data_IF_693780083055
#
_entry.id   IF_693780083055
#
_cell.length_a   1.000
_cell.length_b   1.000
_cell.length_c   1.000
_cell.angle_alpha   90.00
_cell.angle_beta   90.00
_cell.angle_gamma   90.00
#
_symmetry.space_group_name_H-M   'P 1'
#
loop_
_entity.id
_entity.type
_entity.pdbx_description
1 polymer ?
#
# COMPACT_ATOMS: atom_id res chain seq x y z
N UNK A 1 -112.43 9.65 -13.15
CA UNK A 1 -112.44 8.36 -13.28
C UNK A 1 -110.42 8.61 -13.01
N UNK A 2 -109.66 7.06 -12.54
CA UNK A 2 -108.36 6.93 -12.35
C UNK A 2 -107.53 6.77 -13.56
N UNK A 3 -106.34 8.15 -13.88
CA UNK A 3 -105.66 8.21 -14.55
C UNK A 3 -104.49 7.32 -13.88
N UNK A 4 -103.70 6.22 -14.73
CA UNK A 4 -102.57 5.30 -15.01
C UNK A 4 -101.49 6.40 -14.43
N UNK A 5 -100.72 5.63 -13.68
CA UNK A 5 -99.25 5.94 -13.18
C UNK A 5 -97.91 5.71 -14.78
N UNK A 6 -97.70 6.86 -14.34
CA UNK A 6 -96.28 7.00 -15.17
C UNK A 6 -95.21 5.61 -14.96
N UNK A 7 -94.63 4.95 -15.91
CA UNK A 7 -93.34 4.06 -15.51
C UNK A 7 -91.85 4.57 -15.17
N UNK A 8 -91.43 4.18 -14.17
CA UNK A 8 -89.96 5.38 -14.12
C UNK A 8 -89.04 4.81 -15.18
N UNK A 9 -88.61 6.07 -15.49
CA UNK A 9 -87.11 5.82 -16.12
C UNK A 9 -86.06 5.29 -15.55
N UNK A 10 -85.33 4.59 -16.41
CA UNK A 10 -84.31 3.58 -15.84
C UNK A 10 -82.99 4.79 -15.60
N UNK A 11 -82.24 5.09 -14.33
CA UNK A 11 -80.93 5.57 -14.09
C UNK A 11 -80.25 5.31 -15.29
N UNK A 12 -79.81 5.33 -16.17
CA UNK A 12 -78.67 5.34 -16.54
C UNK A 12 -77.03 5.03 -16.20
N UNK A 13 -76.89 3.72 -15.25
CA UNK A 13 -75.66 3.68 -14.88
C UNK A 13 -74.32 4.12 -15.45
N UNK A 14 -73.85 5.19 -15.57
CA UNK A 14 -72.44 5.93 -15.94
C UNK A 14 -71.77 4.10 -15.90
N UNK A 15 -71.14 3.87 -17.16
CA UNK A 15 -70.02 3.27 -17.24
C UNK A 15 -68.26 3.82 -16.89
N UNK A 16 -67.45 2.97 -16.09
CA UNK A 16 -66.48 3.29 -15.91
C UNK A 16 -65.79 3.37 -17.50
N UNK A 17 -64.81 4.78 -17.22
CA UNK A 17 -64.28 5.28 -18.49
C UNK A 17 -63.05 4.33 -18.55
N UNK A 18 -62.41 3.45 -19.97
CA UNK A 18 -61.56 2.72 -19.71
C UNK A 18 -60.37 3.08 -20.06
N UNK A 19 -59.17 2.48 -19.34
CA UNK A 19 -57.74 2.69 -18.47
C UNK A 19 -57.11 3.20 -19.47
N UNK A 20 -56.62 4.63 -19.71
CA UNK A 20 -55.69 5.15 -20.56
C UNK A 20 -54.53 4.75 -21.00
N UNK A 21 -54.56 3.79 -22.04
CA UNK A 21 -52.86 3.51 -22.68
C UNK A 21 -52.76 4.48 -23.26
N UNK A 22 -50.86 4.52 -23.24
CA UNK A 22 -49.97 5.81 -23.53
C UNK A 22 -50.22 5.59 -25.30
N UNK A 23 -51.19 6.73 -25.73
CA UNK A 23 -51.89 7.13 -27.01
C UNK A 23 -50.48 7.62 -27.48
N UNK A 24 -49.11 6.77 -28.26
CA UNK A 24 -48.35 7.39 -28.85
C UNK A 24 -48.29 8.31 -30.17
N UNK A 25 -49.55 8.41 -31.03
CA UNK A 25 -50.13 9.37 -31.87
C UNK A 25 -50.42 10.83 -31.05
N UNK A 26 -50.85 10.98 -30.04
CA UNK A 26 -51.16 12.07 -29.52
C UNK A 26 -49.64 12.88 -28.70
N UNK A 27 -48.82 11.76 -28.51
CA UNK A 27 -46.97 11.81 -28.00
C UNK A 27 -46.64 12.87 -29.30
N UNK A 28 -46.86 11.86 -30.58
CA UNK A 28 -46.34 12.83 -31.89
C UNK A 28 -46.91 13.91 -32.40
N UNK A 29 -48.18 13.84 -31.79
CA UNK A 29 -48.87 15.73 -32.40
C UNK A 29 -48.08 16.52 -31.27
N UNK A 30 -48.42 16.36 -30.26
CA UNK A 30 -47.14 17.70 -29.38
C UNK A 30 -45.82 17.95 -29.79
N UNK A 31 -45.22 16.45 -29.88
CA UNK A 31 -43.96 16.74 -30.80
C UNK A 31 -43.70 17.60 -31.82
N UNK A 32 -44.70 17.35 -32.79
CA UNK A 32 -44.61 18.09 -33.73
C UNK A 32 -44.85 19.57 -33.93
N UNK A 33 -45.84 19.86 -32.97
CA UNK A 33 -46.42 21.34 -32.73
C UNK A 33 -45.39 22.14 -32.15
N UNK A 34 -44.98 21.67 -30.69
CA UNK A 34 -43.34 22.30 -30.30
C UNK A 34 -42.37 21.98 -30.31
N UNK A 35 -41.65 21.22 -31.96
CA UNK A 35 -40.78 21.02 -32.07
C UNK A 35 -39.50 21.92 -31.81
N UNK A 36 -39.75 23.10 -32.06
CA UNK A 36 -39.03 24.07 -31.57
C UNK A 36 -38.54 24.34 -29.76
N UNK A 37 -39.73 24.00 -28.93
CA UNK A 37 -39.59 23.77 -27.57
C UNK A 37 -38.53 22.65 -27.40
N UNK A 38 -38.82 21.21 -27.69
CA UNK A 38 -38.08 20.27 -27.68
C UNK A 38 -37.08 20.52 -27.97
N UNK A 39 -36.72 20.76 -29.45
CA UNK A 39 -34.95 21.34 -29.91
C UNK A 39 -34.30 22.23 -28.74
N UNK A 40 -34.66 23.49 -28.25
CA UNK A 40 -34.54 24.21 -27.36
C UNK A 40 -34.23 23.44 -26.14
N UNK A 41 -34.90 22.98 -25.30
CA UNK A 41 -35.46 21.78 -23.99
C UNK A 41 -34.12 20.93 -24.27
N UNK A 42 -33.53 19.97 -25.42
CA UNK A 42 -32.44 19.25 -26.13
C UNK A 42 -31.18 19.96 -25.94
N UNK A 43 -31.57 20.81 -26.87
CA UNK A 43 -29.89 21.32 -27.52
C UNK A 43 -29.53 22.59 -25.35
N UNK A 44 -30.23 23.10 -24.85
CA UNK A 44 -30.11 23.22 -23.32
C UNK A 44 -29.97 22.16 -22.46
N UNK A 45 -29.88 21.03 -22.78
CA UNK A 45 -30.06 19.83 -22.29
C UNK A 45 -28.14 19.50 -22.10
N UNK A 46 -28.21 19.13 -23.82
CA UNK A 46 -26.59 18.92 -24.40
C UNK A 46 -25.71 20.00 -24.22
N UNK A 47 -26.31 21.46 -24.38
CA UNK A 47 -24.87 22.39 -23.74
C UNK A 47 -24.42 22.61 -21.87
N UNK A 48 -25.58 22.21 -21.45
CA UNK A 48 -25.69 21.86 -19.54
C UNK A 48 -24.77 20.66 -19.88
N UNK A 49 -24.66 19.57 -20.13
CA UNK A 49 -23.92 18.64 -19.92
C UNK A 49 -22.82 18.96 -20.31
N UNK A 50 -22.64 19.20 -21.55
CA UNK A 50 -21.39 19.89 -22.14
C UNK A 50 -20.79 20.95 -21.49
N UNK A 51 -20.72 21.58 -20.67
CA UNK A 51 -20.54 22.48 -19.64
C UNK A 51 -20.19 21.50 -18.59
N UNK A 52 -20.65 20.62 -18.14
CA UNK A 52 -20.67 19.65 -16.65
C UNK A 52 -19.64 18.88 -17.15
N UNK A 53 -18.77 18.57 -18.46
CA UNK A 53 -17.75 18.06 -19.17
C UNK A 53 -16.51 18.53 -18.54
N UNK A 54 -16.57 20.61 -18.91
CA UNK A 54 -15.34 20.96 -18.79
C UNK A 54 -15.05 21.28 -17.51
N UNK A 55 -16.17 21.18 -16.19
CA UNK A 55 -15.92 21.10 -14.80
C UNK A 55 -15.11 19.97 -14.16
N UNK A 56 -16.32 18.53 -14.26
CA UNK A 56 -15.18 17.28 -13.84
C UNK A 56 -13.61 17.28 -14.16
N UNK A 57 -12.86 17.44 -12.97
CA UNK A 57 -11.59 17.41 -13.28
C UNK A 57 -11.46 15.67 -13.53
N UNK A 58 -10.58 15.16 -14.72
CA UNK A 58 -10.63 13.38 -15.09
C UNK A 58 -9.40 12.96 -14.00
N UNK A 59 -9.61 12.27 -13.16
CA UNK A 59 -8.82 10.93 -12.27
C UNK A 59 -8.13 9.70 -12.62
N UNK A 60 -7.16 9.51 -12.73
CA UNK A 60 -6.70 8.44 -13.06
C UNK A 60 -6.29 7.06 -12.40
N UNK A 61 -6.19 6.46 -12.86
CA UNK A 61 -5.49 4.84 -11.60
C UNK A 61 -4.37 4.34 -12.44
N UNK A 62 -3.08 4.51 -11.60
CA UNK A 62 -2.27 3.62 -11.88
C UNK A 62 -2.30 2.57 -10.78
N UNK A 63 -1.90 1.18 -11.49
CA UNK A 63 -1.99 -0.34 -10.60
C UNK A 63 -0.30 -0.27 -10.77
N UNK A 64 -0.05 -1.45 -9.92
CA UNK A 64 1.52 -1.83 -10.44
C UNK A 64 1.42 -3.21 -9.05
N UNK A 65 1.64 -4.84 -9.63
CA UNK A 65 1.51 -5.73 -9.38
C UNK A 65 2.91 -6.56 -8.65
N UNK A 66 3.26 -6.48 -7.58
CA UNK A 66 4.13 -6.92 -7.42
C UNK A 66 4.33 -8.78 -6.91
N UNK A 67 4.70 -9.64 -7.29
CA UNK A 67 4.92 -10.81 -7.03
C UNK A 67 5.81 -11.50 -5.37
N UNK A 68 5.36 -12.06 -4.55
CA UNK A 68 5.96 -12.31 -3.53
C UNK A 68 5.96 -13.92 -3.33
N UNK A 69 7.50 -14.31 -3.86
CA UNK A 69 7.65 -16.01 -3.39
C UNK A 69 7.16 -16.39 -2.16
N UNK A 70 6.35 -17.19 -1.55
CA UNK A 70 5.74 -17.52 -0.42
C UNK A 70 5.79 -18.66 -0.51
N UNK A 71 6.33 -19.84 0.46
CA UNK A 71 5.90 -20.89 0.99
C UNK A 71 4.32 -20.91 0.66
N UNK A 72 3.84 -22.24 -0.15
CA UNK A 72 2.39 -22.64 0.01
C UNK A 72 1.68 -22.80 1.65
N UNK A 73 1.24 -21.88 2.13
CA UNK A 73 0.69 -22.44 3.68
C UNK A 73 -0.07 -24.02 3.76
N UNK A 74 -0.50 -23.86 2.87
CA UNK A 74 -1.46 -25.21 2.82
C UNK A 74 -0.60 -26.54 1.46
N UNK A 75 0.56 -26.10 0.99
CA UNK A 75 1.44 -27.00 0.55
C UNK A 75 2.28 -28.09 0.67
N UNK A 76 2.02 -28.61 1.64
CA UNK A 76 3.51 -29.40 2.60
C UNK A 76 3.03 -30.03 3.84
N UNK A 77 3.03 -31.24 3.59
CA UNK A 77 3.36 -32.38 4.53
C UNK A 77 4.16 -32.11 5.67
N UNK A 78 4.37 -31.09 6.43
CA UNK A 78 5.41 -30.98 7.76
C UNK A 78 5.12 -31.94 8.59
N UNK A 79 4.81 -33.34 8.79
CA UNK A 79 5.20 -33.96 9.60
C UNK A 79 6.13 -34.09 10.17
N UNK A 80 6.23 -33.71 11.33
CA UNK A 80 7.21 -33.84 12.39
C UNK A 80 8.61 -33.78 12.71
N UNK A 81 9.09 -32.37 11.56
CA UNK A 81 10.49 -32.89 11.72
C UNK A 81 10.69 -31.28 12.89
N UNK A 82 11.90 -31.37 13.55
CA UNK A 82 12.20 -29.85 14.92
C UNK A 82 12.81 -29.47 13.61
N UNK A 83 13.24 -28.88 12.41
CA UNK A 83 13.76 -27.54 11.94
C UNK A 83 12.19 -27.01 11.55
N UNK A 84 11.59 -26.26 11.64
CA UNK A 84 10.57 -25.52 11.10
C UNK A 84 10.91 -23.93 10.82
N UNK A 85 11.27 -24.06 9.09
CA UNK A 85 11.23 -22.47 8.52
C UNK A 85 9.89 -21.86 8.57
N UNK A 86 10.66 -21.04 10.08
CA UNK A 86 9.35 -20.17 10.66
C UNK A 86 8.47 -19.25 9.00
N UNK A 87 7.50 -18.64 9.32
CA UNK A 87 6.90 -18.52 7.84
C UNK A 87 7.77 -17.12 7.81
N UNK A 88 8.24 -16.78 6.92
CA UNK A 88 9.31 -15.97 7.01
C UNK A 88 8.56 -14.37 7.06
N UNK A 89 7.13 -13.77 6.69
CA UNK A 89 6.89 -12.83 7.11
C UNK A 89 4.82 -12.91 7.00
N UNK A 90 4.23 -12.54 8.31
CA UNK A 90 2.54 -12.94 7.85
C UNK A 90 2.32 -11.81 6.93
N UNK A 91 1.37 -12.11 6.51
CA UNK A 91 0.74 -11.57 4.96
C UNK A 91 0.75 -10.04 4.96
N UNK A 92 -0.32 -10.18 6.36
CA UNK A 92 -0.01 -8.45 6.94
C UNK A 92 0.85 -7.44 7.20
N UNK A 93 2.00 -8.23 7.42
CA UNK A 93 3.30 -7.44 7.63
C UNK A 93 3.71 -6.82 6.74
N UNK A 94 3.49 -7.24 5.02
CA UNK A 94 3.74 -6.97 4.19
C UNK A 94 3.20 -5.45 3.59
N UNK A 95 2.00 -5.19 4.08
CA UNK A 95 1.53 -3.96 4.18
C UNK A 95 1.84 -3.05 4.56
N UNK A 96 2.21 -2.97 6.42
CA UNK A 96 3.17 -2.53 7.09
C UNK A 96 4.36 -2.00 6.42
N UNK A 97 5.28 -3.00 6.03
CA UNK A 97 6.36 -3.26 5.51
C UNK A 97 6.07 -1.57 3.83
N UNK A 98 4.78 -2.10 3.59
CA UNK A 98 4.98 -0.85 2.41
C UNK A 98 4.50 0.83 2.83
N UNK A 99 3.34 0.74 4.27
CA UNK A 99 3.27 2.23 4.79
C UNK A 99 4.60 2.27 5.82
N UNK A 100 5.65 1.34 5.78
CA UNK A 100 6.69 1.97 6.86
C UNK A 100 7.32 2.88 5.97
N UNK A 101 7.90 4.05 6.72
CA UNK A 101 8.67 4.78 6.75
C UNK A 101 10.32 4.63 6.08
N UNK A 102 10.37 3.57 5.99
CA UNK A 102 12.15 3.73 5.20
C UNK A 102 11.60 3.25 3.53
N UNK A 103 10.78 3.54 3.54
CA UNK A 103 10.44 2.79 1.80
C UNK A 103 9.61 4.82 1.36
N UNK A 104 8.24 5.04 2.11
CA UNK A 104 7.66 6.49 1.85
C UNK A 104 8.18 7.38 2.00
N UNK A 105 9.17 7.96 3.31
CA UNK A 105 9.91 8.73 3.62
C UNK A 105 11.17 9.18 2.31
N UNK A 106 11.81 8.31 1.65
CA UNK A 106 12.71 7.90 0.75
C UNK A 106 12.52 8.67 -0.64
N UNK A 107 11.19 7.99 -1.14
CA UNK A 107 10.24 8.19 -2.22
C UNK A 107 9.74 9.30 -2.36
N UNK A 108 9.20 10.18 -0.71
CA UNK A 108 8.68 11.43 -0.82
C UNK A 108 10.15 12.74 -1.45
N UNK A 109 11.23 12.75 -0.64
CA UNK A 109 12.22 13.13 -0.77
C UNK A 109 12.50 13.08 -2.34
N UNK A 110 13.34 11.84 -2.94
CA UNK A 110 13.44 11.57 -4.16
C UNK A 110 12.64 11.84 -5.31
N UNK A 111 11.71 11.89 -5.29
CA UNK A 111 10.20 12.68 -6.07
C UNK A 111 10.19 13.92 -5.59
N UNK A 112 10.56 14.70 -5.03
CA UNK A 112 10.30 15.99 -4.59
C UNK A 112 8.54 15.71 -4.38
N UNK A 113 8.06 15.38 -3.17
CA UNK A 113 6.59 14.94 -3.40
C UNK A 113 6.61 15.94 -1.91
N UNK A 114 7.39 16.49 -1.75
CA UNK A 114 7.57 17.73 -0.37
C UNK A 114 6.69 18.99 -1.15
N UNK A 115 7.09 19.21 -3.04
CA UNK A 115 6.19 20.02 -3.59
C UNK A 115 5.36 20.32 -3.86
N UNK A 116 4.45 21.09 -3.56
CA UNK A 116 2.89 20.97 -4.21
C UNK A 116 2.39 22.04 -4.92
N UNK A 117 1.89 21.37 -6.62
CA UNK A 117 1.86 22.62 -7.28
C UNK A 117 0.23 22.42 -7.61
N UNK A 118 -0.35 23.76 -7.10
CA UNK A 118 -2.21 23.46 -6.98
C UNK A 118 -2.70 23.65 -8.70
N UNK A 119 -1.63 24.42 -9.22
CA UNK A 119 -2.11 25.03 -10.64
C UNK A 119 -1.79 24.14 -11.87
N UNK A 120 -0.56 22.85 -11.09
CA UNK A 120 0.18 21.99 -12.29
C UNK A 120 1.57 22.18 -12.60
N UNK A 121 2.35 21.85 -13.25
CA UNK A 121 3.48 21.82 -13.62
C UNK A 121 4.28 23.17 -14.12
N UNK A 122 4.80 23.81 -13.64
CA UNK A 122 5.20 24.84 -13.91
C UNK A 122 6.93 25.02 -14.49
N UNK A 123 7.63 25.59 -15.46
CA UNK A 123 8.79 25.26 -15.65
C UNK A 123 9.89 25.55 -14.67
N UNK A 124 9.44 26.82 -14.53
CA UNK A 124 10.47 27.38 -13.02
C UNK A 124 10.49 26.67 -12.15
N UNK A 125 9.56 25.63 -11.32
CA UNK A 125 10.03 24.67 -10.31
C UNK A 125 10.21 23.77 -10.46
N UNK A 126 11.06 23.31 -12.08
CA UNK A 126 11.74 22.08 -12.73
C UNK A 126 13.33 21.74 -11.85
N UNK A 127 13.56 23.47 -11.62
CA UNK A 127 15.23 23.33 -11.00
C UNK A 127 15.19 23.32 -9.66
N UNK A 128 13.76 23.63 -8.92
CA UNK A 128 13.41 24.07 -7.32
C UNK A 128 14.29 22.91 -6.94
N UNK A 129 14.89 23.18 -5.45
CA UNK A 129 15.25 22.31 -4.42
C UNK A 129 15.36 23.05 -2.91
N UNK A 130 15.21 22.25 -2.24
CA UNK A 130 15.80 22.55 -0.97
C UNK A 130 16.71 22.20 0.02
N UNK A 131 17.10 23.24 0.87
CA UNK A 131 18.47 22.40 2.03
C UNK A 131 17.54 21.38 2.76
N UNK A 132 18.34 21.48 3.89
CA UNK A 132 17.93 20.26 5.07
C UNK A 132 16.88 20.99 5.76
N UNK A 133 16.98 22.05 5.91
CA UNK A 133 16.21 23.12 6.78
C UNK A 133 15.65 24.44 5.77
N UNK A 134 14.37 23.90 5.95
CA UNK A 134 13.14 24.81 5.10
C UNK A 134 12.30 25.42 5.76
N UNK A 135 11.55 26.31 5.41
CA UNK A 135 10.45 26.57 5.89
C UNK A 135 9.11 25.84 5.22
N UNK A 136 7.86 25.40 5.80
CA UNK A 136 7.13 24.55 5.18
C UNK A 136 5.90 25.98 4.86
N UNK A 137 5.02 25.84 4.16
CA UNK A 137 4.05 26.61 3.68
C UNK A 137 3.63 26.83 2.09
N UNK A 138 2.57 27.64 1.81
CA UNK A 138 2.23 28.00 0.63
C UNK A 138 2.92 29.76 0.52
N UNK A 139 3.62 29.65 -1.06
CA UNK A 139 4.54 30.81 -1.58
C UNK A 139 3.95 31.27 -3.03
N UNK A 140 4.14 32.61 -3.27
CA UNK A 140 3.77 32.97 -4.56
C UNK A 140 5.07 33.81 -4.70
N UNK A 141 5.76 33.36 -6.33
CA UNK A 141 6.49 33.87 -6.91
C UNK A 141 5.78 35.30 -8.00
N UNK A 142 6.03 35.85 -7.69
CA UNK A 142 5.64 37.22 -9.18
C UNK A 142 6.49 37.83 -9.95
N UNK A 143 6.43 37.59 -11.24
CA UNK A 143 7.75 38.68 -11.85
C UNK A 143 7.05 39.85 -12.33
N UNK A 144 7.65 41.04 -12.38
CA UNK A 144 7.49 42.08 -13.66
C UNK A 144 7.50 42.15 -14.95
N UNK A 145 7.36 43.52 -15.42
CA UNK A 145 7.73 43.78 -16.97
C UNK A 145 9.12 44.09 -16.66
N UNK A 146 9.62 44.51 -15.51
CA UNK A 146 11.47 44.49 -15.76
C UNK A 146 12.27 43.39 -15.55
N UNK A 147 11.51 42.38 -15.26
CA UNK A 147 12.09 41.05 -14.39
C UNK A 147 12.57 40.77 -13.46
N UNK A 148 12.14 41.68 -12.89
CA UNK A 148 12.25 41.80 -10.80
C UNK A 148 11.29 41.03 -10.47
N UNK A 149 11.54 40.22 -9.42
CA UNK A 149 10.96 39.02 -8.80
C UNK A 149 10.14 39.60 -7.55
N UNK A 150 9.12 39.35 -7.04
CA UNK A 150 8.50 39.43 -5.99
C UNK A 150 8.41 37.87 -5.34
N UNK A 151 8.68 37.22 -4.13
CA UNK A 151 8.77 36.35 -3.27
C UNK A 151 7.59 36.42 -1.97
N UNK A 152 6.61 35.67 -1.83
CA UNK A 152 5.67 36.17 -0.77
C UNK A 152 5.06 35.20 -0.43
N UNK A 153 4.59 34.63 0.96
CA UNK A 153 4.13 33.84 1.29
C UNK A 153 2.53 34.24 1.25
N UNK A 154 1.68 33.26 0.56
CA UNK A 154 0.53 33.09 0.65
C UNK A 154 -0.51 33.72 2.09
N UNK A 155 0.10 33.33 3.38
CA UNK A 155 -0.63 33.43 4.49
C UNK A 155 0.12 34.59 5.39
N UNK A 156 1.19 35.24 4.34
CA UNK A 156 2.20 36.78 5.27
C UNK A 156 2.92 37.43 4.29
N UNK A 157 3.76 38.20 4.80
CA UNK A 157 4.27 39.42 3.70
C UNK A 157 5.07 38.99 2.59
N UNK A 158 5.60 39.85 1.80
CA UNK A 158 6.78 39.88 0.83
C UNK A 158 7.96 39.49 2.19
N UNK A 159 8.71 38.61 1.24
CA UNK A 159 10.14 37.74 1.98
C UNK A 159 11.16 38.00 1.14
N UNK A 160 10.74 38.10 0.09
CA UNK A 160 12.12 38.50 -0.62
C UNK A 160 12.05 39.53 -2.49
N UNK A 161 12.63 40.35 -2.28
CA UNK A 161 12.78 40.78 -3.52
C UNK A 161 13.58 40.12 -4.95
N UNK A 162 14.04 40.56 -5.70
CA UNK A 162 15.30 40.44 -6.76
C UNK A 162 14.80 40.46 -7.66
N UNK A 163 16.16 40.22 -8.72
CA UNK A 163 16.12 40.07 -10.23
C UNK A 163 16.20 38.22 -10.88
N UNK A 164 15.15 38.73 -11.21
CA UNK A 164 15.42 37.24 -12.39
C UNK A 164 16.73 36.90 -12.88
N UNK A 165 17.25 35.35 -12.15
CA UNK A 165 18.49 34.48 -12.84
C UNK A 165 19.16 34.77 -11.45
N UNK A 166 19.17 35.40 -10.53
CA UNK A 166 19.92 35.22 -9.27
C UNK A 166 18.91 34.10 -8.64
N UNK A 167 20.25 33.77 -7.67
CA UNK A 167 19.23 32.67 -6.05
C UNK A 167 17.92 33.35 -5.76
N UNK A 168 16.78 32.65 -5.85
CA UNK A 168 15.54 32.72 -5.32
C UNK A 168 15.18 31.97 -3.52
N UNK A 169 15.28 33.05 -2.84
CA UNK A 169 13.85 32.29 -0.94
C UNK A 169 15.64 31.66 -0.81
N UNK A 170 16.69 32.00 -0.50
CA UNK A 170 18.24 31.50 0.46
C UNK A 170 17.92 31.27 1.84
N UNK A 171 17.06 32.83 1.90
CA UNK A 171 16.75 33.12 3.27
C UNK A 171 15.59 32.28 4.62
N UNK A 172 15.20 31.24 3.44
CA UNK A 172 14.13 30.59 3.97
C UNK A 172 14.43 28.82 3.78
N UNK A 173 15.31 28.46 3.06
CA UNK A 173 16.13 27.54 2.81
C UNK A 173 15.81 27.11 1.22
N UNK A 174 15.30 27.63 -0.16
CA UNK A 174 15.56 27.21 -1.04
C UNK A 174 16.59 27.30 -1.44
N UNK A 175 17.31 26.31 -2.42
CA UNK A 175 18.25 26.10 -3.22
C UNK A 175 17.68 26.37 -4.44
N UNK A 176 17.61 27.28 -4.98
CA UNK A 176 16.40 27.51 -6.36
C UNK A 176 16.83 28.61 -7.28
N UNK A 177 17.51 28.41 -8.54
CA UNK A 177 18.00 29.13 -9.62
C UNK A 177 17.29 29.08 -11.13
N UNK A 178 16.14 29.70 -10.80
CA UNK A 178 15.06 29.49 -12.34
C UNK A 178 15.97 29.63 -13.30
N UNK A 179 15.69 28.85 -14.34
CA UNK A 179 16.62 29.80 -15.96
C UNK A 179 15.50 30.84 -16.47
N UNK A 180 16.18 32.10 -16.76
CA UNK A 180 15.50 33.61 -16.98
C UNK A 180 13.84 32.78 -17.94
N UNK A 181 14.60 32.05 -19.00
CA UNK A 181 13.29 31.61 -19.77
C UNK A 181 12.22 31.06 -19.34
N UNK A 182 12.06 30.66 -17.85
CA UNK A 182 11.21 29.84 -17.14
C UNK A 182 10.20 30.89 -16.44
N UNK A 183 10.73 32.33 -16.39
CA UNK A 183 9.99 33.11 -15.46
C UNK A 183 9.52 34.64 -16.86
N UNK A 184 8.74 34.36 -17.37
CA UNK A 184 8.90 35.13 -18.42
C UNK A 184 7.69 36.64 -17.98
N UNK A 185 7.98 37.55 -18.30
CA UNK A 185 7.54 39.41 -17.23
C UNK A 185 6.04 38.48 -17.09
N UNK A 186 5.47 39.36 -15.81
CA UNK A 186 4.05 38.91 -15.14
C UNK A 186 3.75 37.40 -14.94
N UNK A 187 4.74 36.72 -15.20
CA UNK A 187 4.24 35.29 -14.84
C UNK A 187 4.37 35.49 -13.21
N UNK A 188 3.00 34.68 -12.80
CA UNK A 188 2.61 34.20 -11.38
C UNK A 188 2.71 32.91 -11.10
N UNK A 189 3.91 32.33 -10.43
CA UNK A 189 4.45 30.82 -9.85
C UNK A 189 3.43 30.43 -8.74
N UNK A 190 2.48 29.80 -8.60
CA UNK A 190 2.15 29.40 -6.96
C UNK A 190 2.60 27.76 -6.74
N UNK A 191 3.23 27.82 -5.46
CA UNK A 191 3.20 26.55 -5.33
C UNK A 191 3.65 25.95 -3.65
N UNK A 192 3.25 25.02 -3.51
CA UNK A 192 3.39 24.96 -1.78
C UNK A 192 4.65 23.89 -1.19
N UNK A 193 5.36 24.10 0.20
CA UNK A 193 6.26 23.61 0.48
C UNK A 193 5.31 22.34 2.11
N UNK A 194 5.85 21.19 2.24
CA UNK A 194 5.30 20.39 3.05
C UNK A 194 6.74 19.94 3.53
N UNK A 195 7.07 19.42 4.78
CA UNK A 195 8.07 18.49 5.45
C UNK A 195 7.79 17.27 4.04
N UNK A 196 9.01 16.79 4.12
CA UNK A 196 9.26 15.53 3.73
C UNK A 196 8.40 14.46 4.31
N UNK A 197 7.97 14.48 5.75
CA UNK A 197 6.97 13.21 6.66
C UNK A 197 5.96 13.47 6.28
N UNK A 198 5.46 14.73 6.10
CA UNK A 198 3.99 15.05 5.45
C UNK A 198 3.62 13.92 4.52
N UNK A 199 4.39 14.92 3.32
CA UNK A 199 4.38 14.31 1.99
C UNK A 199 3.86 13.10 2.20
N UNK A 200 5.13 12.16 2.60
CA UNK A 200 4.79 10.68 2.71
C UNK A 200 3.84 10.15 3.52
N UNK A 201 2.99 10.85 4.24
CA UNK A 201 1.89 10.58 5.01
C UNK A 201 1.31 10.86 4.22
N UNK A 202 1.10 12.05 3.46
CA UNK A 202 -0.44 12.08 2.14
C UNK A 202 0.23 10.71 1.15
N UNK A 203 1.14 10.29 0.86
CA UNK A 203 1.47 9.02 0.06
C UNK A 203 0.75 7.98 0.88
N UNK A 204 1.37 7.53 1.81
CA UNK A 204 0.62 6.74 2.80
C UNK A 204 -0.98 6.79 2.30
N UNK A 205 -1.60 7.74 2.95
CA UNK A 205 -3.03 7.72 2.61
C UNK A 205 -3.43 7.30 1.07
N UNK A 206 -2.53 8.04 0.29
CA UNK A 206 -3.39 8.47 -1.42
C UNK A 206 -2.91 6.68 -1.59
N UNK A 207 -2.07 5.95 -1.24
CA UNK A 207 -1.83 4.52 -1.88
C UNK A 207 -2.97 3.42 -1.23
N UNK A 208 -3.32 2.72 -2.06
CA UNK A 208 -4.29 1.62 -1.31
C UNK A 208 -3.99 0.37 -2.14
N UNK A 209 -3.47 -0.52 -1.12
CA UNK A 209 -2.68 -1.88 -0.94
C UNK A 209 -3.11 -2.83 -0.64
N UNK A 210 -3.65 -3.77 -1.46
CA UNK A 210 -4.22 -5.16 -0.91
C UNK A 210 -3.83 -6.07 -1.11
N UNK A 211 -3.94 -7.49 -0.69
CA UNK A 211 -2.98 -8.89 -0.88
C UNK A 211 -4.25 -9.62 -1.81
N UNK A 212 -4.00 -10.33 -2.57
CA UNK A 212 -5.01 -11.44 -3.15
C UNK A 212 -4.91 -12.58 -1.90
N UNK A 213 -6.11 -13.34 -2.12
CA UNK A 213 -6.25 -14.69 -0.74
C UNK A 213 -5.49 -15.61 -0.49
N UNK A 214 -4.51 -15.39 -1.49
CA UNK A 214 -3.21 -16.27 -1.41
C UNK A 214 -2.58 -15.98 -1.16
N UNK A 215 -2.18 -14.72 -0.50
CA UNK A 215 -0.19 -14.11 0.02
C UNK A 215 0.42 -14.08 -0.93
N UNK A 216 0.07 -13.83 -2.14
CA UNK A 216 1.67 -14.14 -3.16
C UNK A 216 1.06 -12.84 -3.98
N UNK A 217 0.47 -12.00 -4.16
CA UNK A 217 0.19 -10.96 -4.85
C UNK A 217 0.13 -9.74 -4.36
N UNK A 218 0.43 -8.65 -4.20
CA UNK A 218 0.62 -7.11 -3.60
C UNK A 218 0.32 -6.29 -4.62
N UNK A 219 -1.20 -5.86 -4.26
CA UNK A 219 -1.75 -5.18 -5.85
C UNK A 219 -1.72 -3.66 -4.73
N UNK A 220 -0.72 -2.66 -5.58
CA UNK A 220 -0.75 -1.20 -4.82
C UNK A 220 -1.13 -0.62 -6.30
N UNK A 221 -1.98 0.37 -6.08
CA UNK A 221 -2.97 1.36 -6.49
C UNK A 221 -2.80 3.22 -5.99
N UNK A 222 -2.66 3.96 -6.90
CA UNK A 222 -2.47 5.24 -6.54
C UNK A 222 -3.19 6.25 -7.86
N UNK A 223 -4.18 6.61 -7.18
CA UNK A 223 -5.33 7.73 -7.90
C UNK A 223 -4.58 9.25 -8.28
N UNK A 224 -5.10 9.89 -9.22
CA UNK A 224 -4.63 11.43 -9.26
C UNK A 224 -4.96 11.68 -10.88
N UNK A 225 -4.61 13.38 -10.90
CA UNK A 225 -5.01 14.16 -11.80
C UNK A 225 -4.18 14.27 -13.21
N UNK A 226 -2.78 13.74 -13.34
CA UNK A 226 -1.87 13.61 -14.34
C UNK A 226 -1.05 12.26 -13.83
N UNK A 227 -1.71 11.32 -14.99
CA UNK A 227 -1.42 10.11 -15.25
C UNK A 227 0.60 10.06 -15.42
N UNK A 228 1.29 10.96 -15.96
CA UNK A 228 2.54 10.46 -16.03
C UNK A 228 3.31 11.05 -15.00
N UNK A 229 2.66 11.59 -13.37
CA UNK A 229 3.06 11.91 -12.05
C UNK A 229 2.96 10.58 -11.59
N UNK A 230 1.98 10.45 -11.32
CA UNK A 230 1.22 8.88 -10.36
C UNK A 230 1.75 7.60 -10.85
N UNK A 231 2.15 7.81 -11.91
CA UNK A 231 3.04 6.56 -12.54
C UNK A 231 4.08 6.67 -12.07
N UNK A 232 5.17 7.34 -12.39
CA UNK A 232 6.37 7.67 -11.74
C UNK A 232 6.24 7.39 -10.40
N UNK A 233 5.72 8.11 -9.47
CA UNK A 233 5.07 7.87 -8.31
C UNK A 233 5.00 6.05 -7.69
N UNK A 234 4.24 5.64 -8.36
CA UNK A 234 3.89 4.06 -8.44
C UNK A 234 4.76 3.46 -8.45
N UNK A 235 5.91 3.73 -9.48
CA UNK A 235 7.17 2.80 -9.82
C UNK A 235 8.38 3.33 -8.73
N UNK A 236 8.39 4.15 -8.49
CA UNK A 236 9.53 4.47 -7.58
C UNK A 236 9.05 3.88 -6.15
N UNK A 237 8.24 3.67 -5.81
CA UNK A 237 6.98 3.05 -4.37
C UNK A 237 7.55 1.50 -4.89
N UNK A 238 6.84 1.07 -5.83
CA UNK A 238 7.38 -0.14 -6.22
C UNK A 238 8.73 -1.10 -6.64
N UNK A 239 9.51 0.14 -6.85
CA UNK A 239 10.91 -0.14 -7.42
C UNK A 239 11.68 -0.30 -5.42
N UNK A 240 11.41 0.53 -4.75
CA UNK A 240 12.18 0.76 -3.58
C UNK A 240 11.76 -0.02 -2.40
N UNK A 241 10.16 -0.38 -2.67
CA UNK A 241 9.81 -1.51 -2.04
C UNK A 241 10.52 -3.05 -2.04
N UNK A 242 10.49 -3.44 -3.42
CA UNK A 242 11.21 -4.57 -3.93
C UNK A 242 12.51 -4.60 -3.28
N UNK A 243 13.25 -3.50 -3.05
CA UNK A 243 14.61 -3.36 -2.56
C UNK A 243 14.78 -3.33 -1.11
N UNK A 244 13.93 -3.39 -0.59
CA UNK A 244 13.90 -3.34 1.26
C UNK A 244 13.53 -4.61 1.03
N UNK A 245 12.80 -4.98 0.85
CA UNK A 245 12.04 -6.47 0.59
C UNK A 245 13.22 -7.42 0.83
N UNK A 246 14.51 -7.53 -0.08
CA UNK A 246 15.35 -7.67 -0.76
C UNK A 246 16.05 -8.03 0.43
N UNK A 247 16.60 -6.49 0.94
CA UNK A 247 17.91 -6.55 1.99
C UNK A 247 16.92 -7.55 3.44
N UNK A 248 15.77 -7.23 3.61
CA UNK A 248 15.23 -7.90 4.80
C UNK A 248 15.70 -9.30 4.53
N UNK A 249 15.01 -10.40 3.39
CA UNK A 249 15.02 -11.36 2.92
C UNK A 249 16.62 -12.08 3.07
N UNK A 250 17.52 -11.12 2.76
CA UNK A 250 18.85 -11.63 3.27
C UNK A 250 19.46 -11.75 4.27
N UNK A 251 19.05 -10.64 5.10
CA UNK A 251 19.05 -10.10 6.40
C UNK A 251 18.81 -11.64 7.13
N UNK A 252 17.66 -12.05 7.25
CA UNK A 252 16.53 -12.92 8.10
C UNK A 252 17.48 -14.55 7.28
N UNK A 253 17.71 -14.46 5.95
CA UNK A 253 18.38 -15.55 5.32
C UNK A 253 20.05 -16.25 6.38
N UNK A 254 20.73 -14.86 6.48
CA UNK A 254 21.95 -14.67 7.31
C UNK A 254 21.35 -15.33 8.93
N UNK A 255 20.88 -14.72 9.12
CA UNK A 255 20.47 -14.72 10.48
C UNK A 255 20.08 -16.44 10.97
N UNK A 256 19.12 -17.02 10.31
CA UNK A 256 18.61 -18.49 10.29
C UNK A 256 20.09 -19.62 10.17
N UNK A 257 20.44 -19.05 9.20
CA UNK A 257 21.94 -19.91 8.55
C UNK A 257 23.26 -19.93 9.70
N UNK A 258 23.18 -19.05 10.79
CA UNK A 258 23.56 -19.26 11.44
C UNK A 258 23.43 -19.60 12.90
N UNK A 259 21.91 -19.69 13.02
CA UNK A 259 21.06 -20.37 14.10
C UNK A 259 21.01 -22.11 13.70
N UNK A 260 21.16 -22.42 12.14
CA UNK A 260 21.46 -23.70 12.03
C UNK A 260 22.72 -24.29 12.22
N UNK A 261 23.89 -22.98 12.20
CA UNK A 261 25.00 -23.60 12.16
C UNK A 261 25.17 -23.57 13.56
N UNK A 262 24.94 -23.03 14.28
CA UNK A 262 24.99 -23.18 16.11
C UNK A 262 24.03 -24.68 16.53
N UNK A 263 23.23 -25.06 16.34
CA UNK A 263 22.41 -26.01 16.49
C UNK A 263 23.15 -27.57 15.90
N UNK A 264 23.63 -27.00 14.49
CA UNK A 264 24.38 -28.25 14.14
C UNK A 264 26.04 -28.62 14.60
N UNK A 265 26.61 -27.48 15.17
CA UNK A 265 27.97 -26.98 16.14
C UNK A 265 27.22 -27.83 17.27
N UNK A 266 26.54 -27.55 18.05
CA UNK A 266 25.61 -27.99 19.14
C UNK A 266 25.51 -29.35 19.41
N UNK A 267 24.95 -30.40 18.08
CA UNK A 267 24.51 -31.23 18.01
C UNK A 267 26.09 -32.53 17.91
N UNK A 268 26.85 -32.08 16.93
CA UNK A 268 28.17 -32.30 17.01
C UNK A 268 28.73 -32.41 18.29
N UNK A 269 29.31 -31.45 18.89
CA UNK A 269 29.61 -31.65 19.93
C UNK A 269 28.82 -32.60 21.00
N UNK A 270 27.79 -32.97 20.93
CA UNK A 270 26.86 -33.83 21.68
C UNK A 270 27.27 -35.25 21.09
N UNK A 271 27.51 -35.43 20.40
CA UNK A 271 27.48 -36.76 19.94
C UNK A 271 29.14 -37.36 19.85
N UNK A 272 30.02 -35.96 19.48
CA UNK A 272 31.43 -36.30 20.00
C UNK A 272 31.63 -36.38 21.27
N UNK A 273 30.89 -35.78 22.14
CA UNK A 273 30.99 -36.11 23.71
C UNK A 273 30.61 -37.57 23.81
N UNK A 274 29.50 -38.04 23.80
CA UNK A 274 28.79 -39.26 24.02
C UNK A 274 29.47 -40.47 23.33
N UNK A 275 29.97 -40.07 22.60
CA UNK A 275 31.17 -41.15 22.01
C UNK A 275 32.27 -41.19 22.77
N UNK A 276 32.89 -40.36 23.21
CA UNK A 276 33.86 -39.97 24.25
C UNK A 276 34.21 -40.95 25.71
N UNK A 277 32.70 -40.72 25.89
CA UNK A 277 31.87 -41.43 27.14
C UNK A 277 31.73 -42.81 26.88
N UNK A 278 31.51 -43.16 25.71
CA UNK A 278 30.96 -44.72 25.04
C UNK A 278 32.96 -45.39 25.17
N UNK A 279 33.59 -44.41 24.85
CA UNK A 279 34.92 -45.35 24.65
C UNK A 279 35.47 -45.27 25.82
N UNK A 280 35.31 -44.24 26.97
CA UNK A 280 36.41 -44.34 27.92
C UNK A 280 35.30 -45.25 29.09
N UNK A 281 34.39 -46.08 29.06
CA UNK A 281 33.50 -46.92 29.45
C UNK A 281 33.80 -48.13 28.83
N UNK A 282 34.54 -48.45 27.54
CA UNK A 282 34.83 -49.29 26.85
C UNK A 282 36.39 -50.00 27.53
N UNK A 283 37.00 -48.93 28.02
CA UNK A 283 38.64 -48.93 27.99
C UNK A 283 38.44 -49.33 29.44
N UNK A 284 37.55 -48.91 30.42
CA UNK A 284 37.26 -49.24 31.95
C UNK A 284 36.95 -50.77 32.09
N UNK A 285 35.92 -50.99 31.18
CA UNK A 285 35.33 -52.31 31.11
C UNK A 285 36.64 -53.45 30.68
N UNK A 286 37.38 -53.09 30.00
CA UNK A 286 38.44 -53.98 29.55
C UNK A 286 39.87 -54.43 29.90
N UNK A 287 39.71 -52.81 31.39
CA UNK A 287 40.79 -53.09 31.66
C UNK A 287 40.11 -53.61 33.45
N UNK A 288 39.20 -53.86 33.84
CA UNK A 288 38.94 -54.61 34.71
C UNK A 288 39.50 -56.31 34.57
N UNK A 289 39.83 -57.11 35.53
CA UNK A 289 40.47 -58.37 35.40
C UNK A 289 39.63 -59.72 35.54
N UNK A 290 39.39 -60.37 34.73
CA UNK A 290 38.54 -61.44 35.05
C UNK A 290 38.08 -61.94 36.21
N UNK A 291 38.91 -61.92 37.35
CA UNK A 291 39.04 -62.51 39.08
C UNK A 291 37.98 -61.43 39.66
N UNK A 292 37.38 -60.40 39.17
CA UNK A 292 36.57 -59.45 40.00
C UNK A 292 34.79 -59.59 39.85
N UNK A 293 34.54 -60.48 38.98
CA UNK A 293 33.13 -60.86 38.80
C UNK A 293 32.87 -61.54 39.25
N UNK A 294 33.54 -62.72 40.22
CA UNK A 294 33.23 -63.78 40.57
C UNK A 294 33.05 -64.12 42.15
N UNK A 295 33.58 -62.85 42.59
CA UNK A 295 33.28 -62.94 44.16
C UNK A 295 33.31 -61.77 44.96
N UNK A 296 31.93 -61.75 44.87
CA UNK A 296 31.02 -60.68 46.05
C UNK A 296 29.86 -60.13 45.05
N UNK A 297 28.18 -60.19 45.04
CA UNK A 297 27.52 -59.57 44.67
C UNK A 297 27.22 -58.40 45.39
N UNK A 298 27.44 -56.99 44.86
CA UNK A 298 26.66 -55.91 44.83
C UNK A 298 27.09 -55.26 43.38
N UNK A 299 25.76 -55.64 42.24
CA UNK A 299 25.70 -55.32 40.86
C UNK A 299 25.29 -53.53 41.23
N UNK A 300 26.57 -52.64 40.62
CA UNK A 300 26.11 -51.66 40.39
C UNK A 300 24.73 -51.18 39.35
N UNK A 301 24.10 -51.32 39.75
CA UNK A 301 22.42 -50.93 38.75
C UNK A 301 23.03 -49.58 37.78
N UNK A 302 23.17 -49.55 36.82
CA UNK A 302 23.00 -48.09 36.05
C UNK A 302 21.78 -47.51 35.97
N UNK A 303 21.64 -46.20 36.25
CA UNK A 303 20.46 -45.56 36.53
C UNK A 303 19.99 -45.13 35.56
N UNK A 304 20.95 -45.25 34.53
CA UNK A 304 20.67 -44.79 33.35
C UNK A 304 19.80 -45.83 32.43
N UNK A 305 20.07 -46.92 32.41
CA UNK A 305 19.59 -48.16 32.09
C UNK A 305 18.11 -48.66 32.80
N UNK A 306 18.08 -48.13 34.18
CA UNK A 306 17.38 -48.11 34.81
C UNK A 306 15.99 -46.93 34.27
N UNK A 307 16.33 -45.74 33.99
CA UNK A 307 15.82 -45.38 33.29
C UNK A 307 15.02 -45.11 31.82
N UNK A 308 15.69 -45.72 31.50
CA UNK A 308 15.56 -45.75 29.99
C UNK A 308 14.05 -47.54 30.29
N UNK A 309 14.86 -48.26 30.54
CA UNK A 309 13.54 -49.50 31.11
C UNK A 309 12.19 -48.89 31.85
N UNK A 310 12.15 -47.79 32.72
CA UNK A 310 11.21 -46.88 33.35
C UNK A 310 10.16 -46.31 32.04
N UNK A 311 11.43 -45.62 31.21
CA UNK A 311 10.49 -44.68 30.14
C UNK A 311 9.40 -45.29 29.04
N UNK A 312 10.41 -46.73 29.02
CA UNK A 312 9.57 -47.57 28.00
C UNK A 312 8.23 -48.69 28.81
N UNK A 313 8.34 -49.10 29.38
CA UNK A 313 7.30 -49.45 30.13
C UNK A 313 6.29 -48.35 30.28
N UNK A 314 6.63 -47.05 30.68
CA UNK A 314 5.81 -46.20 30.34
C UNK A 314 4.93 -45.71 29.34
N UNK A 315 5.94 -45.70 28.13
CA UNK A 315 4.85 -45.43 26.66
C UNK A 315 4.28 -46.93 26.44
N UNK A 316 4.72 -48.04 26.86
CA UNK A 316 3.73 -49.31 26.46
C UNK A 316 2.10 -49.34 27.15
N UNK A 317 2.28 -48.86 28.61
CA UNK A 317 1.53 -48.86 29.42
C UNK A 317 0.23 -47.19 28.95
N UNK A 318 0.92 -46.25 28.33
CA UNK A 318 0.10 -45.39 27.80
C UNK A 318 -0.90 -45.59 26.34
N UNK A 319 0.10 -46.63 25.53
CA UNK A 319 -0.47 -47.08 24.16
C UNK A 319 -1.66 -48.41 24.06
N UNK A 320 -2.03 -48.27 25.50
CA UNK A 320 -3.27 -49.45 25.65
C UNK A 320 -4.86 -48.48 25.92
#
# INVERSE_FOLDING_TARGET
>A
MLGAPRPWAAEEVAAPSPERGLDWRRIAQVVTRFKWLVLGITAAGGAAGFAATKVVRPQYLTQVTVFIDQPDPRGGNDRGGPIRSGQVLDPESWIDLLRSYAVLDRVARDLRLFLQLPKGPDPALRSFNVADQFRPGAYRLTTDATRAYVLAKVDGGVLERGTVGDSIGRSIGFLWVPPADSLPPGHTVDFGLQTAREAALHLSDALDAHMDYNGNFLKIELRGGDPARITRILNAVAERYVAVAAELKRGRLTELTGIIGDQVRTAKQSLDSAEGDLQSFRRRTITLPPDAVAAGGDTPRDPVLGDFFEQQVQRQQVAR
#
